data_IF_871373203289
#
_entry.id   IF_871373203289
#
_cell.length_a   1.000
_cell.length_b   1.000
_cell.length_c   1.000
_cell.angle_alpha   90.00
_cell.angle_beta   90.00
_cell.angle_gamma   90.00
#
_symmetry.space_group_name_H-M   'P 1'
#
loop_
_entity.id
_entity.type
_entity.pdbx_description
1 polymer ?
#
# COMPACT_ATOMS: atom_id res chain seq x y z
N UNK A 1 -10.25 23.16 21.22
CA UNK A 1 -10.29 23.55 19.90
C UNK A 1 -9.52 22.15 19.60
N UNK A 2 -10.35 21.98 18.53
CA UNK A 2 -9.95 20.79 17.21
C UNK A 2 -8.64 21.45 16.60
N UNK A 3 -7.80 21.40 16.73
CA UNK A 3 -6.46 21.65 16.09
C UNK A 3 -6.15 20.68 15.00
N UNK A 4 -6.68 21.10 13.70
CA UNK A 4 -6.50 19.82 12.08
C UNK A 4 -5.52 19.27 11.62
N UNK A 5 -4.69 19.84 12.05
CA UNK A 5 -3.31 19.62 11.81
C UNK A 5 -2.70 17.96 11.75
N UNK A 6 -3.32 17.17 12.95
CA UNK A 6 -2.93 15.75 13.10
C UNK A 6 -3.91 14.89 12.34
N UNK A 7 -5.01 15.45 11.55
CA UNK A 7 -5.83 14.66 10.49
C UNK A 7 -5.07 14.75 9.12
N UNK A 8 -4.91 15.91 8.94
CA UNK A 8 -3.95 16.40 7.39
C UNK A 8 -2.81 15.42 7.96
N UNK A 9 -1.90 15.56 8.77
CA UNK A 9 -0.71 14.65 8.85
C UNK A 9 -0.66 13.52 8.24
N UNK A 10 -2.08 12.86 9.21
CA UNK A 10 -2.03 11.48 8.73
C UNK A 10 -2.70 11.15 7.42
N UNK A 11 -3.11 11.99 6.25
CA UNK A 11 -3.74 11.85 5.49
C UNK A 11 -2.69 11.82 4.59
N UNK A 12 -1.69 13.28 4.87
CA UNK A 12 -0.12 12.99 3.92
C UNK A 12 0.67 11.60 3.89
N UNK A 13 0.87 11.14 5.72
CA UNK A 13 1.89 9.62 5.61
C UNK A 13 1.08 9.35 4.76
N UNK A 14 -0.15 8.71 4.90
CA UNK A 14 -0.73 7.58 3.92
C UNK A 14 -0.65 7.53 3.04
N UNK A 15 -1.39 8.65 2.09
CA UNK A 15 -0.61 9.22 0.89
C UNK A 15 0.73 9.06 0.24
N UNK A 16 1.94 9.56 0.76
CA UNK A 16 3.18 9.32 0.89
C UNK A 16 3.94 7.89 1.40
N UNK A 17 3.43 6.76 2.09
CA UNK A 17 3.09 5.74 1.86
C UNK A 17 2.69 5.07 0.67
N UNK A 18 1.62 5.45 -0.03
CA UNK A 18 0.95 4.50 -1.05
C UNK A 18 1.87 4.78 -2.00
N UNK A 19 2.38 6.36 -2.21
CA UNK A 19 3.16 6.55 -3.36
C UNK A 19 4.48 5.49 -3.45
N UNK A 20 5.18 5.89 -2.42
CA UNK A 20 6.72 5.28 -1.81
C UNK A 20 6.68 3.49 -2.40
N UNK A 21 5.42 3.41 -1.86
CA UNK A 21 5.78 1.36 -1.49
C UNK A 21 5.65 1.01 -3.15
N UNK A 22 5.36 1.27 -4.22
CA UNK A 22 5.71 1.04 -5.49
C UNK A 22 7.24 1.38 -6.13
N UNK A 23 7.70 2.54 -5.18
CA UNK A 23 9.23 2.93 -5.42
C UNK A 23 10.02 1.91 -4.95
N UNK A 24 9.75 1.50 -3.29
CA UNK A 24 10.29 1.07 -3.18
C UNK A 24 10.41 -1.22 -3.27
N UNK A 25 9.17 -1.01 -4.33
CA UNK A 25 9.17 -2.68 -4.78
C UNK A 25 10.03 -2.46 -6.13
N UNK A 26 10.13 -1.75 -6.98
CA UNK A 26 11.06 -1.14 -7.90
C UNK A 26 12.34 -0.85 -7.46
N UNK A 27 12.72 -0.39 -6.12
CA UNK A 27 14.32 -0.78 -5.99
C UNK A 27 14.77 -1.66 -5.79
N UNK A 28 14.07 -2.57 -5.15
CA UNK A 28 14.35 -3.70 -4.79
C UNK A 28 14.40 -5.03 -5.66
N UNK A 29 13.55 -4.51 -6.69
CA UNK A 29 13.78 -5.41 -7.81
C UNK A 29 14.88 -4.99 -8.67
N UNK A 30 15.45 -3.70 -8.70
CA UNK A 30 16.66 -3.31 -9.06
C UNK A 30 17.87 -3.97 -8.77
N UNK A 31 17.92 -3.42 -7.31
CA UNK A 31 19.15 -4.37 -6.40
C UNK A 31 19.13 -5.94 -6.81
N UNK A 32 18.04 -6.66 -6.47
CA UNK A 32 18.40 -7.96 -6.86
C UNK A 32 19.15 -8.40 -8.41
N UNK A 33 18.29 -7.63 -8.94
CA UNK A 33 18.60 -7.46 -10.75
C UNK A 33 20.20 -7.59 -11.07
N UNK A 34 20.96 -6.03 -10.14
CA UNK A 34 22.05 -6.18 -10.17
C UNK A 34 22.92 -6.95 -9.29
N UNK A 35 22.42 -7.68 -8.62
CA UNK A 35 23.30 -8.73 -8.20
C UNK A 35 23.20 -10.09 -8.71
N UNK A 36 22.16 -9.93 -9.70
CA UNK A 36 22.36 -11.43 -10.39
C UNK A 36 23.39 -10.77 -11.36
N UNK A 37 23.73 -9.75 -11.94
CA UNK A 37 24.65 -9.06 -13.08
C UNK A 37 23.80 -9.14 -13.85
N UNK A 38 22.58 -8.27 -13.97
CA UNK A 38 21.22 -7.82 -15.15
C UNK A 38 21.21 -6.45 -14.98
N UNK A 39 20.80 -5.84 -15.65
CA UNK A 39 20.76 -4.15 -15.51
C UNK A 39 19.12 -3.78 -15.02
N UNK A 40 18.42 -5.22 -14.76
CA UNK A 40 17.02 -4.94 -14.35
C UNK A 40 15.84 -3.62 -15.00
N UNK A 41 14.69 -3.37 -14.66
CA UNK A 41 14.04 -2.45 -14.72
C UNK A 41 14.17 -1.22 -13.96
N UNK A 42 14.00 -0.23 -14.21
CA UNK A 42 14.24 1.11 -13.19
C UNK A 42 13.22 1.35 -12.05
N UNK A 43 13.60 1.81 -11.26
CA UNK A 43 13.03 1.87 -10.11
C UNK A 43 11.32 2.41 -10.12
N UNK A 44 11.41 3.44 -11.05
CA UNK A 44 10.09 3.81 -11.41
C UNK A 44 9.13 2.94 -12.58
N UNK A 45 9.54 1.94 -12.46
CA UNK A 45 8.72 0.48 -13.76
C UNK A 45 6.95 0.28 -12.80
N UNK A 46 7.16 0.37 -11.86
CA UNK A 46 5.83 0.06 -11.20
C UNK A 46 4.55 0.58 -11.59
N UNK A 47 5.49 1.79 -11.16
CA UNK A 47 4.21 3.34 -11.41
C UNK A 47 4.20 3.06 -12.98
N UNK A 48 4.76 2.48 -14.08
CA UNK A 48 4.52 2.50 -15.12
C UNK A 48 3.40 1.29 -15.47
N UNK A 49 3.75 0.51 -14.74
CA UNK A 49 2.97 -0.75 -15.09
C UNK A 49 1.54 -1.16 -14.20
N UNK A 50 1.59 -0.01 -13.07
CA UNK A 50 0.24 0.06 -12.29
C UNK A 50 -0.98 1.53 -13.69
N UNK A 51 0.25 2.52 -13.83
CA UNK A 51 -0.74 3.16 -15.17
C UNK A 51 -1.11 2.42 -16.16
N UNK A 52 -0.78 1.45 -16.37
CA UNK A 52 -0.78 0.56 -17.88
C UNK A 52 -2.13 -1.00 -17.35
N UNK A 53 -2.13 -0.87 -16.16
CA UNK A 53 -2.97 -2.00 -15.80
C UNK A 53 -4.64 -0.92 -15.67
N UNK A 54 -4.68 -0.19 -15.31
CA UNK A 54 -5.82 0.72 -14.89
C UNK A 54 -5.60 1.21 -15.99
N UNK A 55 -5.38 1.13 -17.52
CA UNK A 55 -5.82 1.17 -18.89
C UNK A 55 -6.05 -0.05 -19.64
N UNK A 56 -6.19 -0.98 -18.88
CA UNK A 56 -6.80 -2.62 -19.44
C UNK A 56 -8.36 -2.48 -19.16
N UNK A 57 -9.00 -3.39 -19.67
CA UNK A 57 -10.26 -4.27 -19.17
C UNK A 57 -10.01 -4.96 -18.50
N UNK A 58 -10.64 -5.33 -17.45
CA UNK A 58 -10.65 -6.07 -16.19
C UNK A 58 -11.60 -7.49 -17.04
N UNK A 59 -10.63 -8.47 -17.22
CA UNK A 59 -11.31 -10.07 -17.56
C UNK A 59 -11.75 -10.83 -16.34
N UNK A 60 -13.11 -10.80 -16.13
CA UNK A 60 -13.26 -11.62 -14.96
C UNK A 60 -14.52 -12.72 -15.76
N UNK A 61 -14.52 -14.21 -15.18
CA UNK A 61 -14.98 -14.78 -15.37
C UNK A 61 -16.51 -15.12 -15.39
N UNK A 62 -17.59 -15.61 -16.27
CA UNK A 62 -18.53 -15.24 -16.28
C UNK A 62 -19.16 -15.79 -15.18
N UNK A 63 -19.00 -17.22 -14.46
CA UNK A 63 -19.33 -17.71 -13.27
C UNK A 63 -18.48 -17.47 -11.92
N UNK A 64 -17.57 -15.90 -12.25
CA UNK A 64 -16.89 -16.04 -11.05
C UNK A 64 -17.41 -15.28 -10.21
N UNK A 65 -17.38 -15.82 -8.64
CA UNK A 65 -18.60 -15.23 -7.10
C UNK A 65 -18.07 -13.63 -7.04
N UNK A 66 -18.94 -13.37 -6.49
CA UNK A 66 -18.87 -11.52 -5.99
C UNK A 66 -17.22 -11.63 -5.03
N UNK A 67 -17.11 -12.54 -4.57
CA UNK A 67 -16.12 -12.68 -3.49
C UNK A 67 -14.72 -12.30 -4.44
N UNK A 68 -14.54 -12.86 -5.74
CA UNK A 68 -13.67 -12.69 -6.52
C UNK A 68 -13.10 -11.39 -6.87
N UNK A 69 -13.99 -10.77 -7.22
CA UNK A 69 -14.42 -9.14 -7.46
C UNK A 69 -13.95 -8.25 -5.96
N UNK A 70 -14.56 -8.82 -4.97
CA UNK A 70 -14.38 -8.11 -3.77
C UNK A 70 -13.26 -8.20 -2.86
N UNK A 71 -12.43 -9.35 -2.89
CA UNK A 71 -11.32 -9.74 -2.55
C UNK A 71 -10.11 -8.73 -2.42
N UNK A 72 -9.39 -7.88 -4.07
CA UNK A 72 -8.71 -7.11 -4.32
C UNK A 72 -8.84 -5.77 -3.72
N UNK A 73 -10.29 -5.21 -3.61
CA UNK A 73 -10.86 -3.66 -2.48
C UNK A 73 -10.23 -3.78 -1.11
N UNK A 74 -10.62 -5.54 -0.69
CA UNK A 74 -10.23 -5.65 0.34
C UNK A 74 -8.87 -5.95 0.84
N UNK A 75 -7.93 -7.02 0.40
CA UNK A 75 -6.77 -6.71 0.50
C UNK A 75 -6.08 -5.30 0.42
N UNK A 76 -6.83 -4.80 -0.68
CA UNK A 76 -5.91 -2.97 -0.68
C UNK A 76 -6.28 -2.12 0.70
N UNK A 77 -7.35 -2.81 0.75
CA UNK A 77 -8.26 -1.71 1.82
C UNK A 77 -7.46 -2.27 3.76
N UNK A 78 -7.40 -3.20 3.60
CA UNK A 78 -6.71 -3.69 4.51
C UNK A 78 -5.25 -3.62 4.84
N UNK A 79 -4.44 -3.42 3.93
CA UNK A 79 -3.27 -3.22 3.70
C UNK A 79 -2.57 -1.64 3.78
N UNK A 80 -3.61 -0.74 3.33
CA UNK A 80 -3.33 0.55 3.28
C UNK A 80 -3.35 0.99 5.07
N UNK A 81 -4.39 0.66 5.39
CA UNK A 81 -5.24 0.46 7.01
C UNK A 81 -3.91 0.21 8.08
N UNK A 82 -3.15 -1.20 7.00
CA UNK A 82 -2.01 -1.39 8.34
C UNK A 82 -0.64 -0.45 8.45
N UNK A 83 -0.92 0.37 7.35
CA UNK A 83 0.65 1.07 6.95
C UNK A 83 0.01 2.33 7.97
N UNK A 84 -0.88 2.73 7.42
CA UNK A 84 -1.46 3.89 8.36
C UNK A 84 -1.81 4.07 9.40
N UNK A 85 -1.70 3.11 10.21
CA UNK A 85 -1.13 2.66 11.90
C UNK A 85 -0.06 2.50 12.45
N UNK A 86 0.94 2.61 12.07
CA UNK A 86 2.46 2.71 11.93
C UNK A 86 2.89 3.68 12.19
N UNK A 87 2.92 4.79 13.17
CA UNK A 87 3.82 5.91 12.73
C UNK A 87 5.09 6.13 12.63
N UNK A 88 5.14 6.52 11.42
CA UNK A 88 5.93 6.53 10.75
C UNK A 88 6.76 7.78 10.33
N UNK A 89 5.96 8.76 10.43
CA UNK A 89 6.36 10.27 9.93
C UNK A 89 6.22 11.13 11.50
N UNK A 90 5.10 10.89 11.76
CA UNK A 90 4.23 11.43 13.44
C UNK A 90 4.17 10.72 14.74
N UNK A 91 3.74 11.21 15.67
CA UNK A 91 4.10 10.58 16.97
C UNK A 91 2.62 10.68 17.77
N UNK A 92 2.26 12.05 16.91
CA UNK A 92 0.84 12.53 17.86
C UNK A 92 -0.79 12.40 16.45
N UNK A 93 -0.93 10.85 16.67
CA UNK A 93 -1.87 10.86 15.40
C UNK A 93 -2.84 10.30 15.52
N UNK A 94 -3.76 10.31 15.34
CA UNK A 94 -5.40 10.40 16.03
C UNK A 94 -5.33 8.60 16.29
N UNK A 95 -4.46 7.73 14.95
CA UNK A 95 -4.84 6.37 15.35
C UNK A 95 -3.82 6.01 15.80
N UNK A 96 -2.67 6.52 16.58
CA UNK A 96 -1.56 6.35 17.77
C UNK A 96 -2.06 5.32 18.96
N UNK A 97 -3.23 5.86 19.69
CA UNK A 97 -4.14 4.20 20.79
C UNK A 97 -4.43 3.26 19.62
N UNK A 98 -4.45 3.59 19.00
CA UNK A 98 -4.94 1.85 18.83
C UNK A 98 -4.11 1.27 17.49
N UNK A 99 -2.73 1.76 17.67
CA UNK A 99 -1.41 1.25 16.85
C UNK A 99 -1.01 0.32 18.08
N UNK A 100 -1.56 -0.76 18.21
CA UNK A 100 -0.55 -1.97 19.03
C UNK A 100 -0.58 -3.49 18.17
N UNK A 101 0.74 -4.25 18.62
CA UNK A 101 1.10 -5.43 17.78
C UNK A 101 -0.17 -6.09 17.44
N UNK A 102 -1.07 -6.05 18.30
CA UNK A 102 -2.15 -7.05 18.52
C UNK A 102 -3.39 -6.45 17.11
N UNK A 103 -3.39 -5.37 17.50
CA UNK A 103 -4.04 -4.73 15.64
C UNK A 103 -3.56 -4.98 14.68
N UNK A 104 -2.61 -4.77 14.62
CA UNK A 104 -1.76 -5.25 13.74
C UNK A 104 -1.59 -6.34 13.05
N UNK A 105 -1.20 -7.47 13.58
CA UNK A 105 -1.76 -8.76 13.54
C UNK A 105 -2.79 -9.09 12.87
N UNK A 106 -4.01 -8.69 13.98
CA UNK A 106 -5.30 -9.11 13.41
C UNK A 106 -5.52 -8.31 12.37
N UNK A 107 -5.37 -7.18 11.47
CA UNK A 107 -5.48 -6.66 10.82
C UNK A 107 -4.64 -7.35 9.38
N UNK A 108 -3.49 -7.63 9.70
CA UNK A 108 -2.79 -8.48 8.52
C UNK A 108 -3.54 -10.25 8.52
N UNK A 109 -4.14 -10.54 9.29
CA UNK A 109 -4.59 -11.50 9.30
C UNK A 109 -5.64 -11.79 8.25
N UNK A 110 -6.62 -10.43 8.17
CA UNK A 110 -7.47 -10.09 7.06
C UNK A 110 -6.95 -9.99 5.57
N UNK A 111 -5.45 -9.26 5.24
CA UNK A 111 -5.33 -9.40 3.91
C UNK A 111 -4.68 -10.83 3.29
#
# INVERSE_FOLDING_TARGET
MNDPLPYVLTIVQAAALLLLAPFMVGWVRLVKARLQNRRGAGPLQPYRDIRKLFAKEAVVAANASWIFRFTPYLVFGVTVLAGAIVPILAVDLPLAPVADVIALVAIFALA
#
